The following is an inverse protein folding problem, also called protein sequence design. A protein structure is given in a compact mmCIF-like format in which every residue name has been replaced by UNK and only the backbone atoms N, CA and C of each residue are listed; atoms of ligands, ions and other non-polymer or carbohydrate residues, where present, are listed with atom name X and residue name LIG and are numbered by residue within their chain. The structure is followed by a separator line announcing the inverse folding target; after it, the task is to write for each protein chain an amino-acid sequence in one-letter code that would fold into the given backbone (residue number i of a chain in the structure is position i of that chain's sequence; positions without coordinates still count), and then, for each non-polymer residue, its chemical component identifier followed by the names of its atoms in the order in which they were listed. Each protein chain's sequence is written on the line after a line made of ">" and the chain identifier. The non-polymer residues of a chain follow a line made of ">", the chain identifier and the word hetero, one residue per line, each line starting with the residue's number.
data_IF_981634532021
#
_entry.id   IF_981634532021
#
_cell.length_a   1.000
_cell.length_b   1.000
_cell.length_c   1.000
_cell.angle_alpha   90.00
_cell.angle_beta   90.00
_cell.angle_gamma   90.00
#
_symmetry.space_group_name_H-M   'P 1'
#
loop_
_entity.id
_entity.type
_entity.pdbx_description
1 polymer ?
#
# COMPACT_ATOMS: atom_id res chain seq x y z
N UNK A 1 -25.69 22.66 0.94
CA UNK A 1 -24.04 22.79 0.71
C UNK A 1 -23.84 22.92 -0.89
N UNK A 2 -22.86 23.44 -1.01
CA UNK A 2 -22.79 23.26 -2.63
C UNK A 2 -21.56 22.52 -3.01
N UNK A 3 -21.31 21.12 -2.92
CA UNK A 3 -20.09 20.44 -3.49
C UNK A 3 -19.61 20.52 -4.77
N UNK A 4 -18.52 21.20 -4.73
CA UNK A 4 -17.80 21.31 -6.45
C UNK A 4 -17.54 20.28 -6.93
N UNK A 5 -16.45 19.35 -6.50
CA UNK A 5 -15.68 17.72 -6.55
C UNK A 5 -14.98 17.51 -5.69
N UNK A 6 -15.25 16.03 -5.88
CA UNK A 6 -14.61 14.53 -5.50
C UNK A 6 -13.32 14.79 -5.09
N UNK A 7 -13.07 14.73 -4.11
CA UNK A 7 -11.03 14.05 -4.42
C UNK A 7 -11.20 12.87 -3.82
N UNK A 8 -11.05 11.69 -4.95
CA UNK A 8 -10.50 10.48 -4.56
C UNK A 8 -8.89 9.74 -4.30
N UNK A 9 -8.72 9.76 -3.27
CA UNK A 9 -7.77 9.34 -2.71
C UNK A 9 -7.66 8.09 -3.01
N UNK A 10 -6.55 8.03 -3.66
CA UNK A 10 -6.15 5.99 -3.38
C UNK A 10 -4.46 5.91 -3.30
N UNK A 11 -4.16 4.99 -2.97
CA UNK A 11 -2.65 4.40 -2.66
C UNK A 11 -2.56 3.39 -3.82
N UNK A 12 -1.04 3.39 -3.72
CA UNK A 12 -0.61 2.45 -5.10
C UNK A 12 -0.95 1.24 -4.36
N UNK A 13 -1.12 -0.04 -5.48
CA UNK A 13 -1.38 -1.47 -4.83
C UNK A 13 -0.35 -1.67 -4.51
N UNK A 14 -0.05 -3.20 -3.92
CA UNK A 14 1.20 -3.45 -3.75
C UNK A 14 2.31 -3.65 -5.21
N UNK A 15 1.33 -4.49 -6.17
CA UNK A 15 1.61 -4.86 -7.28
C UNK A 15 2.30 -3.50 -8.51
N UNK A 16 1.37 -2.30 -7.98
CA UNK A 16 2.13 -1.07 -8.85
C UNK A 16 3.29 -0.96 -7.92
N UNK A 17 3.37 -0.80 -6.61
CA UNK A 17 5.05 -0.31 -5.89
C UNK A 17 6.44 -1.50 -6.52
N UNK A 18 5.52 -2.49 -6.59
CA UNK A 18 6.50 -3.45 -7.23
C UNK A 18 7.22 -3.31 -8.26
N UNK A 19 5.84 -2.92 -9.22
CA UNK A 19 6.79 -3.11 -10.73
C UNK A 19 7.23 -1.23 -10.52
N UNK A 20 7.17 -0.69 -9.75
CA UNK A 20 8.02 0.84 -10.12
C UNK A 20 9.47 0.77 -9.03
N UNK A 21 9.58 -0.30 -8.33
CA UNK A 21 10.80 -0.82 -7.43
C UNK A 21 11.31 -1.61 -8.52
N UNK A 22 10.96 -2.81 -9.18
CA UNK A 22 11.66 -3.37 -10.21
C UNK A 22 11.36 -3.55 -11.76
N UNK A 23 10.93 -1.71 -12.43
CA UNK A 23 10.80 -1.60 -13.42
C UNK A 23 10.02 -2.65 -14.55
N UNK A 24 9.49 -3.83 -14.10
CA UNK A 24 8.77 -4.90 -15.07
C UNK A 24 7.76 -6.15 -13.58
N UNK A 25 7.26 -6.15 -14.50
CA UNK A 25 6.04 -7.63 -13.59
C UNK A 25 6.97 -8.40 -13.67
N UNK A 26 7.54 -9.12 -14.93
CA UNK A 26 8.58 -10.11 -14.77
C UNK A 26 9.55 -10.23 -13.20
N UNK A 27 9.93 -9.24 -13.47
CA UNK A 27 11.14 -8.92 -12.30
C UNK A 27 10.32 -8.82 -10.73
N UNK A 28 9.13 -8.24 -10.81
CA UNK A 28 8.55 -8.15 -9.76
C UNK A 28 8.34 -9.58 -9.39
N UNK A 29 7.89 -10.05 -10.48
CA UNK A 29 7.19 -11.84 -9.81
C UNK A 29 8.29 -12.79 -9.80
N UNK A 30 9.45 -12.68 -9.91
CA UNK A 30 10.59 -13.97 -9.76
C UNK A 30 11.11 -12.77 -8.24
N UNK A 31 10.98 -12.16 -7.77
CA UNK A 31 11.11 -11.48 -6.58
C UNK A 31 10.20 -11.95 -5.54
N UNK A 32 8.97 -12.24 -5.71
CA UNK A 32 8.25 -12.66 -5.06
C UNK A 32 8.46 -14.01 -4.03
N UNK A 33 8.23 -14.66 -5.81
CA UNK A 33 8.67 -16.44 -6.07
C UNK A 33 9.96 -16.77 -5.29
N UNK A 34 10.60 -15.46 -5.34
CA UNK A 34 12.31 -15.72 -4.41
C UNK A 34 11.95 -16.15 -2.72
N UNK A 35 11.05 -15.62 -2.95
CA UNK A 35 10.92 -14.96 -1.41
C UNK A 35 9.70 -16.30 -0.46
N UNK A 36 9.62 -17.26 -1.06
CA UNK A 36 8.05 -18.00 -1.32
C UNK A 36 6.90 -17.76 -1.13
N UNK A 37 7.02 -16.24 -1.71
CA UNK A 37 5.43 -15.52 -2.16
C UNK A 37 4.92 -16.18 -3.31
N UNK A 38 3.54 -16.09 -3.43
CA UNK A 38 2.76 -16.18 -4.59
C UNK A 38 2.71 -14.96 -5.28
N UNK A 39 2.78 -14.74 -6.48
CA UNK A 39 2.41 -13.30 -7.28
C UNK A 39 0.89 -13.24 -7.62
N UNK A 40 0.55 -14.36 -7.85
CA UNK A 40 -1.31 -14.35 -7.95
C UNK A 40 -1.61 -13.17 -7.21
N UNK A 41 -1.36 -13.54 -5.71
CA UNK A 41 -1.96 -12.78 -4.74
C UNK A 41 -1.89 -11.60 -5.05
N UNK A 42 -1.26 -10.74 -5.66
CA UNK A 42 -0.47 -9.38 -5.82
C UNK A 42 -1.52 -8.81 -7.02
N UNK A 43 -1.82 -9.52 -8.11
CA UNK A 43 -2.41 -9.70 -9.19
C UNK A 43 -4.11 -9.67 -8.67
N UNK A 44 -4.37 -10.57 -8.21
CA UNK A 44 -5.83 -10.39 -7.59
C UNK A 44 -6.26 -9.43 -7.21
N UNK A 45 -5.32 -8.84 -6.02
CA UNK A 45 -5.64 -7.67 -5.27
C UNK A 45 -5.35 -6.73 -6.31
N UNK A 46 -4.68 -6.13 -6.91
CA UNK A 46 -4.73 -5.32 -7.89
C UNK A 46 -6.62 -5.09 -8.69
N UNK A 47 -6.30 -6.29 -8.77
CA UNK A 47 -7.52 -6.27 -9.84
C UNK A 47 -9.07 -5.63 -9.10
N UNK A 48 -9.21 -6.03 -7.87
CA UNK A 48 -10.37 -6.04 -7.24
C UNK A 48 -10.08 -4.89 -6.56
N UNK A 49 -9.00 -4.27 -6.50
CA UNK A 49 -9.01 -3.12 -6.03
C UNK A 49 -9.16 -2.07 -7.60
N UNK A 50 -8.70 -2.54 -8.26
CA UNK A 50 -9.43 -1.20 -9.88
C UNK A 50 -10.48 -1.80 -10.07
N UNK A 51 -11.29 -2.92 -10.03
CA UNK A 51 -12.59 -2.91 -10.11
C UNK A 51 -13.33 -2.10 -9.15
N UNK A 52 -12.97 -2.27 -7.91
CA UNK A 52 -13.59 -1.48 -6.56
C UNK A 52 -13.09 0.13 -6.93
N UNK A 53 -12.12 0.77 -7.06
CA UNK A 53 -12.02 2.51 -8.19
C UNK A 53 -12.86 2.28 -9.08
N UNK A 54 -13.00 1.26 -10.23
CA UNK A 54 -13.89 2.03 -11.45
C UNK A 54 -15.38 2.11 -10.76
N UNK A 55 -15.71 1.12 -9.93
CA UNK A 55 -17.19 1.08 -9.58
C UNK A 55 -17.94 2.51 -9.10
N UNK A 56 -16.31 3.02 -8.06
CA UNK A 56 -16.91 3.97 -7.52
C UNK A 56 -16.63 5.67 -8.44
N UNK A 57 -15.80 5.19 -9.58
CA UNK A 57 -15.73 6.94 -10.42
C UNK A 57 -17.18 6.22 -11.11
N UNK A 58 -17.53 5.66 -11.67
CA UNK A 58 -18.70 5.17 -12.48
C UNK A 58 -19.86 5.80 -11.62
N UNK A 59 -20.19 5.90 -10.29
CA UNK A 59 -21.01 6.18 -9.88
C UNK A 59 -20.75 7.77 -9.06
N UNK A 60 -19.21 7.79 -8.66
CA UNK A 60 -19.24 9.58 -8.32
C UNK A 60 -19.64 10.55 -9.45
N UNK A 61 -19.25 9.89 -10.71
CA UNK A 61 -19.31 10.69 -12.05
C UNK A 61 -20.63 11.02 -12.74
N UNK A 62 -21.70 10.19 -12.27
CA UNK A 62 -23.08 10.45 -12.59
C UNK A 62 -23.61 11.45 -11.62
N UNK A 63 -23.04 12.06 -10.02
CA UNK A 63 -23.49 13.28 -9.31
C UNK A 63 -22.54 14.08 -8.96
N UNK A 64 -21.60 13.89 -9.27
CA UNK A 64 -20.41 15.14 -9.06
C UNK A 64 -19.16 14.86 -9.95
N UNK A 65 -18.10 15.83 -10.19
CA UNK A 65 -17.09 15.88 -11.32
C UNK A 65 -16.05 15.47 -9.75
N UNK A 66 -15.54 14.55 -10.50
CA UNK A 66 -14.45 14.05 -9.18
C UNK A 66 -12.69 14.43 -9.87
N UNK A 67 -11.83 14.31 -8.76
CA UNK A 67 -10.33 14.28 -9.52
C UNK A 67 -9.78 12.94 -8.38
N UNK A 68 -9.01 12.23 -8.93
CA UNK A 68 -7.70 11.15 -8.05
C UNK A 68 -6.76 11.56 -8.00
N UNK A 69 -6.55 11.83 -6.18
CA UNK A 69 -5.19 11.64 -6.05
C UNK A 69 -4.50 10.83 -5.26
N UNK A 70 -3.31 10.59 -5.50
CA UNK A 70 -2.01 9.30 -4.87
C UNK A 70 -2.48 9.82 -3.08
N UNK A 71 -2.38 8.99 -2.53
CA UNK A 71 -2.22 9.40 -0.93
C UNK A 71 -0.50 10.11 -0.73
N UNK A 72 0.19 9.62 -1.70
CA UNK A 72 1.53 10.70 -1.01
C UNK A 72 1.20 11.98 -1.38
N UNK A 73 0.96 12.66 -2.56
CA UNK A 73 0.43 13.82 -3.25
C UNK A 73 -0.20 14.58 -1.91
N UNK A 74 -1.05 13.89 -1.33
CA UNK A 74 -2.22 14.85 -0.42
C UNK A 74 -1.60 15.58 0.16
N UNK A 75 -0.20 15.87 1.28
CA UNK A 75 0.17 16.48 2.20
C UNK A 75 0.63 17.65 1.42
N UNK A 76 0.58 17.83 0.34
CA UNK A 76 0.80 19.28 -1.07
C UNK A 76 -0.39 19.46 -1.68
N UNK A 77 -1.60 18.48 -1.47
CA UNK A 77 -3.03 18.81 -2.04
C UNK A 77 -3.64 20.17 -1.44
N UNK A 78 -4.24 20.83 -2.51
CA UNK A 78 -4.95 22.26 -2.05
C UNK A 78 -6.21 22.02 -1.76
N UNK A 79 -6.83 21.34 -0.67
CA UNK A 79 -8.36 21.18 -0.37
C UNK A 79 -9.03 22.21 -0.14
N UNK A 80 -10.17 22.16 -0.99
CA UNK A 80 -11.58 23.54 -0.69
C UNK A 80 -12.28 23.26 0.35
N UNK A 81 -12.99 23.85 1.33
CA UNK A 81 -14.32 23.65 1.83
C UNK A 81 -15.27 23.28 0.84
N UNK A 82 -15.64 22.99 -0.20
CA UNK A 82 -16.64 22.51 -1.15
C UNK A 82 -15.61 21.38 -1.60
N UNK A 83 -14.62 20.73 -1.30
CA UNK A 83 -14.39 19.42 -1.70
C UNK A 83 -15.02 18.02 -1.29
N UNK A 84 -15.45 16.83 -1.59
CA UNK A 84 -15.96 15.89 -0.62
C UNK A 84 -14.78 14.99 -1.02
N UNK A 85 -14.02 14.48 0.01
CA UNK A 85 -12.85 13.51 0.02
C UNK A 85 -13.57 12.11 0.22
N UNK A 86 -13.05 11.20 -0.54
CA UNK A 86 -13.65 9.83 -0.47
C UNK A 86 -12.25 9.27 -0.64
N UNK A 87 -11.63 8.25 0.30
CA UNK A 87 -10.85 7.50 0.33
C UNK A 87 -10.81 5.74 -0.10
N UNK A 88 -10.10 5.51 -0.94
CA UNK A 88 -10.00 4.15 -1.20
C UNK A 88 -8.93 3.67 -1.19
N UNK A 89 -8.74 2.81 -0.12
CA UNK A 89 -7.74 1.60 0.37
C UNK A 89 -8.02 0.26 -0.21
N UNK A 90 -6.63 -0.58 -0.33
CA UNK A 90 -7.35 -2.27 0.07
C UNK A 90 -6.50 -2.65 1.43
N UNK A 91 -7.51 -3.19 1.80
CA UNK A 91 -6.77 -3.76 2.97
C UNK A 91 -6.29 -4.58 3.12
N UNK A 92 -6.16 -6.09 1.47
CA UNK A 92 -5.70 -7.00 1.21
C UNK A 92 -4.68 -7.75 2.43
N UNK A 93 -4.55 -8.53 2.97
CA UNK A 93 -3.47 -8.55 4.02
C UNK A 93 -2.52 -9.66 3.26
N UNK A 94 -1.70 -9.67 2.76
CA UNK A 94 -0.40 -10.12 2.47
C UNK A 94 1.00 -9.68 2.30
N UNK A 95 1.97 -10.22 2.45
CA UNK A 95 3.59 -10.17 1.97
C UNK A 95 4.54 -8.75 2.89
N UNK A 96 3.67 -8.80 3.80
CA UNK A 96 4.63 -7.56 4.76
C UNK A 96 5.74 -8.59 6.04
N UNK A 97 6.76 -8.48 5.76
CA UNK A 97 7.43 -8.98 7.42
C UNK A 97 8.42 -8.11 7.54
N UNK A 98 8.72 -8.54 8.64
CA UNK A 98 9.68 -7.95 9.93
C UNK A 98 11.25 -9.08 10.42
N UNK A 99 12.20 -8.59 9.85
CA UNK A 99 13.50 -9.54 10.66
C UNK A 99 14.58 -8.33 10.99
N UNK A 100 14.66 -9.19 12.19
CA UNK A 100 16.61 -8.78 12.58
C UNK A 100 17.22 -9.12 12.15
N UNK A 101 18.36 -8.72 12.18
CA UNK A 101 19.62 -9.01 11.94
C UNK A 101 20.20 -9.35 10.57
N UNK A 102 19.82 -8.63 9.66
CA UNK A 102 19.82 -8.64 8.18
C UNK A 102 19.61 -10.04 7.48
N UNK A 103 19.02 -11.14 8.62
CA UNK A 103 18.44 -12.60 8.24
C UNK A 103 17.55 -12.56 7.98
N UNK A 104 16.78 -12.58 6.68
CA UNK A 104 15.19 -12.69 5.36
C UNK A 104 15.11 -14.35 5.90
N UNK A 105 16.01 -15.18 6.06
CA UNK A 105 15.38 -16.47 6.60
C UNK A 105 14.57 -16.61 7.63
N UNK A 106 14.29 -15.73 8.50
CA UNK A 106 14.08 -15.41 9.68
C UNK A 106 12.92 -14.40 10.03
N UNK A 107 11.76 -14.40 9.58
CA UNK A 107 11.16 -13.22 9.42
C UNK A 107 9.46 -12.80 9.84
N UNK A 108 9.18 -12.19 10.95
CA UNK A 108 7.97 -12.19 11.18
C UNK A 108 6.80 -11.85 9.77
N UNK A 109 5.33 -12.18 9.48
CA UNK A 109 4.57 -12.16 8.74
C UNK A 109 3.96 -10.45 9.74
N UNK A 110 4.28 -9.37 9.02
CA UNK A 110 3.38 -8.42 9.13
C UNK A 110 2.75 -7.86 7.90
N UNK A 111 1.00 -8.30 8.18
CA UNK A 111 0.53 -7.80 6.91
C UNK A 111 -0.84 -6.64 7.48
N UNK A 112 -1.75 -6.22 6.81
CA UNK A 112 -2.80 -5.26 6.93
C UNK A 112 -3.34 -5.67 8.07
N UNK A 113 -3.33 -4.73 9.00
CA UNK A 113 -4.03 -4.59 10.44
C UNK A 113 -3.44 -5.20 11.92
N UNK A 114 -2.16 -4.92 11.45
CA UNK A 114 -1.00 -5.47 12.22
C UNK A 114 -0.38 -3.99 12.91
N UNK A 115 -0.25 -4.22 14.09
CA UNK A 115 0.89 -2.95 14.93
C UNK A 115 1.69 -3.40 15.24
N UNK A 116 2.63 -3.36 15.28
CA UNK A 116 4.16 -3.35 15.68
C UNK A 116 4.88 -2.32 16.73
N UNK A 117 5.00 -2.34 17.53
CA UNK A 117 5.85 -1.60 18.95
C UNK A 117 7.00 -2.22 19.27
N UNK A 118 7.95 -0.87 18.96
CA UNK A 118 9.75 -1.42 18.70
C UNK A 118 9.84 -0.37 19.91
N UNK A 119 11.01 -1.23 21.13
CA UNK A 119 11.41 -0.24 22.10
C UNK A 119 12.78 -0.90 22.36
N UNK A 120 13.86 -0.02 23.18
CA UNK A 120 14.99 -0.38 23.48
C UNK A 120 14.72 -1.84 24.62
N UNK A 121 15.25 -3.03 24.07
CA UNK A 121 15.48 -3.91 25.11
C UNK A 121 16.45 -3.20 26.50
N UNK A 122 15.69 -3.97 27.61
CA UNK A 122 16.38 -3.78 28.72
C UNK A 122 18.00 -4.76 29.11
N UNK A 123 18.06 -5.41 28.17
CA UNK A 123 19.54 -6.08 28.09
C UNK A 123 20.40 -5.48 26.99
N UNK A 124 21.70 -5.38 27.34
CA UNK A 124 22.81 -4.91 26.68
C UNK A 124 23.28 -6.30 25.77
N UNK A 125 23.70 -6.04 24.73
CA UNK A 125 24.96 -6.92 23.66
C UNK A 125 25.60 -6.55 24.16
N UNK A 126 26.82 -7.69 24.72
CA UNK A 126 28.12 -7.35 24.83
C UNK A 126 29.05 -7.79 23.60
N UNK A 127 29.87 -6.64 22.65
CA UNK A 127 30.34 -6.68 21.72
C UNK A 127 31.78 -7.39 22.21
N UNK A 128 32.30 -8.76 21.83
CA UNK A 128 33.11 -8.85 22.08
C UNK A 128 34.08 -8.87 21.13
N UNK A 129 35.15 -8.00 20.82
CA UNK A 129 36.08 -7.36 20.22
C UNK A 129 38.09 -8.26 20.26
N UNK A 130 38.59 -9.02 19.13
CA UNK A 130 39.48 -9.64 19.04
C UNK A 130 41.05 -9.21 19.14
#
# INVERSE_FOLDING_TARGET
>A
MNVEYAILVKNKTRLEGLIERFNTKQQARFYIERLGGRFEEYEIEHEIFHESLDLIQKRISKKIKYKIVERIYVPSFLFSKKNVIVTIESLMPSGGVIFSDGIETDYLKFNSGSIVTIGVSSENATLVVK
#
